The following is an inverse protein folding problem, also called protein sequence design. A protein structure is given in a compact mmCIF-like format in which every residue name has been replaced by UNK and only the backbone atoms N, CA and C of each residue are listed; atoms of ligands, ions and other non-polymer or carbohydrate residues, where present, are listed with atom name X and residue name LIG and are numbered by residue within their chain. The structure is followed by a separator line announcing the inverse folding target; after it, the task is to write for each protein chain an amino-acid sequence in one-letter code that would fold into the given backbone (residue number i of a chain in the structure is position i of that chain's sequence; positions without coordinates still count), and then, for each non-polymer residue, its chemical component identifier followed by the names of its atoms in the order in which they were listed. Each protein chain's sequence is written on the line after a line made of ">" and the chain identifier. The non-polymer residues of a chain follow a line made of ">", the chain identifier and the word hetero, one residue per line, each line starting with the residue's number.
data_IF_554641987162
#
_entry.id   IF_554641987162
#
_cell.length_a   1.000
_cell.length_b   1.000
_cell.length_c   1.000
_cell.angle_alpha   90.00
_cell.angle_beta   90.00
_cell.angle_gamma   90.00
#
_symmetry.space_group_name_H-M   'P 1'
#
loop_
_entity.id
_entity.type
_entity.pdbx_description
1 polymer ?
#
# COMPACT_ATOMS: atom_id res chain seq x y z
N UNK A 1 14.73 3.99 -29.90
CA UNK A 1 14.87 5.30 -29.53
C UNK A 1 13.49 5.35 -28.48
N UNK A 2 13.69 5.72 -27.11
CA UNK A 2 12.62 6.25 -26.22
C UNK A 2 11.89 7.37 -26.94
N UNK A 3 10.72 6.93 -27.48
CA UNK A 3 9.69 8.23 -27.72
C UNK A 3 9.55 8.89 -26.22
N UNK A 4 10.17 9.90 -26.21
CA UNK A 4 9.79 11.11 -25.40
C UNK A 4 8.68 12.00 -25.58
N UNK A 5 7.28 11.10 -25.07
CA UNK A 5 6.22 11.52 -25.87
C UNK A 5 5.41 12.66 -24.29
N UNK A 6 6.78 13.06 -23.14
CA UNK A 6 6.82 13.84 -22.12
C UNK A 6 7.20 15.12 -22.80
N UNK A 7 6.28 16.03 -22.21
CA UNK A 7 6.33 17.39 -21.90
C UNK A 7 7.08 17.16 -20.58
N UNK A 8 8.50 18.85 -20.49
CA UNK A 8 9.15 18.96 -19.29
C UNK A 8 7.69 18.86 -17.93
N UNK A 9 6.94 19.47 -18.34
CA UNK A 9 6.08 19.73 -16.99
C UNK A 9 5.59 18.78 -16.87
N UNK A 10 5.13 17.73 -17.67
CA UNK A 10 4.40 16.49 -17.51
C UNK A 10 5.38 15.61 -16.71
N UNK A 11 6.58 15.03 -16.67
CA UNK A 11 7.57 14.72 -16.05
C UNK A 11 7.50 14.82 -14.64
N UNK A 12 7.39 15.91 -14.10
CA UNK A 12 7.43 16.23 -13.09
C UNK A 12 6.50 15.31 -11.82
N UNK A 13 4.66 15.31 -12.58
CA UNK A 13 3.65 14.70 -11.76
C UNK A 13 4.05 13.27 -11.97
N UNK A 14 4.62 12.67 -13.08
CA UNK A 14 4.89 11.67 -13.55
C UNK A 14 5.66 11.41 -12.48
N UNK A 15 6.85 11.44 -11.92
CA UNK A 15 7.36 11.13 -11.30
C UNK A 15 7.09 11.28 -9.97
N UNK A 16 6.53 12.49 -9.36
CA UNK A 16 6.53 12.20 -8.18
C UNK A 16 4.62 11.93 -7.56
N UNK A 17 4.21 11.11 -8.31
CA UNK A 17 3.12 10.44 -8.11
C UNK A 17 1.98 11.30 -7.70
N UNK A 18 1.84 12.65 -8.29
CA UNK A 18 0.82 13.62 -8.16
C UNK A 18 -0.67 13.08 -7.89
N UNK A 19 -1.13 12.17 -8.66
CA UNK A 19 -2.69 11.31 -8.72
C UNK A 19 -2.61 10.63 -7.62
N UNK A 20 -1.95 9.24 -7.54
CA UNK A 20 -1.54 8.82 -6.14
C UNK A 20 -1.56 8.96 -4.95
N UNK A 21 -0.55 10.37 -4.90
CA UNK A 21 -0.61 11.21 -3.30
C UNK A 21 -2.08 11.82 -3.33
N UNK A 22 -2.97 12.23 -4.77
CA UNK A 22 -4.17 12.60 -4.32
C UNK A 22 -5.32 11.70 -3.73
N UNK A 23 -4.95 10.39 -4.21
CA UNK A 23 -5.55 9.33 -3.73
C UNK A 23 -5.44 9.19 -2.70
N UNK A 24 -4.30 9.05 -1.99
CA UNK A 24 -3.54 8.96 -1.04
C UNK A 24 -4.20 9.86 0.58
N UNK A 25 -4.51 11.04 0.56
CA UNK A 25 -4.54 12.47 0.81
C UNK A 25 -6.06 12.20 1.49
N UNK A 26 -6.82 11.98 0.24
CA UNK A 26 -8.54 11.60 0.33
C UNK A 26 -8.78 10.28 1.99
N UNK A 27 -8.14 9.63 0.97
CA UNK A 27 -8.14 8.32 2.04
C UNK A 27 -8.16 8.46 3.21
N UNK A 28 -6.69 8.95 3.45
CA UNK A 28 -6.39 9.79 5.00
C UNK A 28 -7.04 10.36 5.61
N UNK A 29 -7.74 11.34 4.77
CA UNK A 29 -8.85 12.43 5.08
C UNK A 29 -10.54 11.18 6.20
N UNK A 30 -10.55 10.58 5.17
CA UNK A 30 -11.52 9.27 5.26
C UNK A 30 -11.35 8.56 6.85
N UNK A 31 -9.98 7.68 6.58
CA UNK A 31 -9.52 7.23 7.64
C UNK A 31 -9.81 7.89 9.09
N UNK A 32 -9.18 9.39 9.04
CA UNK A 32 -9.37 9.99 10.45
C UNK A 32 -10.81 10.53 10.73
N UNK A 33 -11.50 10.83 9.98
CA UNK A 33 -13.25 11.34 10.22
C UNK A 33 -13.84 9.74 10.76
N UNK A 34 -13.75 8.89 10.13
CA UNK A 34 -13.96 7.02 10.72
C UNK A 34 -13.44 7.18 12.05
N UNK A 35 -12.73 7.85 12.58
CA UNK A 35 -11.68 7.68 13.62
C UNK A 35 -10.65 6.47 13.63
N UNK A 36 -10.54 6.03 12.18
CA UNK A 36 -9.22 4.93 12.40
C UNK A 36 -7.59 5.78 12.69
N UNK A 37 -7.09 4.82 13.35
CA UNK A 37 -5.99 5.74 13.92
C UNK A 37 -4.59 4.75 13.31
N UNK A 38 -4.88 4.99 11.64
CA UNK A 38 -3.71 4.30 10.71
C UNK A 38 -3.86 5.25 9.56
N UNK A 39 -2.18 5.18 9.06
CA UNK A 39 -1.85 6.13 8.37
C UNK A 39 -1.96 4.89 6.72
N UNK A 40 -1.92 5.57 5.81
CA UNK A 40 -2.23 4.87 4.62
C UNK A 40 -0.92 4.09 4.43
N UNK A 41 0.27 4.65 4.57
CA UNK A 41 1.64 3.36 4.90
C UNK A 41 1.54 2.00 5.78
N UNK A 42 0.91 2.59 6.72
CA UNK A 42 0.67 1.28 7.82
C UNK A 42 -0.60 0.34 7.56
N UNK A 43 -1.75 0.96 6.51
CA UNK A 43 -2.43 0.39 5.91
C UNK A 43 -1.93 -0.49 4.72
N UNK A 44 -0.52 -0.49 4.18
CA UNK A 44 -0.38 -0.73 2.93
C UNK A 44 0.40 -1.90 3.39
N UNK A 45 0.73 -2.35 4.92
CA UNK A 45 1.42 -3.30 5.72
C UNK A 45 0.15 -4.15 5.84
N UNK A 46 -0.77 -4.09 6.46
CA UNK A 46 -2.03 -4.67 6.77
C UNK A 46 -2.55 -5.21 5.53
N UNK A 47 -2.88 -4.75 4.31
CA UNK A 47 -3.26 -5.03 3.09
C UNK A 47 -2.47 -6.41 2.72
N UNK A 48 -0.93 -6.36 2.66
CA UNK A 48 -0.72 -7.20 2.65
C UNK A 48 -0.79 -8.83 2.82
N UNK A 49 -0.63 -8.52 4.57
CA UNK A 49 -1.13 -9.61 5.44
C UNK A 49 -2.45 -9.81 5.77
N UNK A 50 -3.31 -8.94 5.21
CA UNK A 50 -4.77 -9.01 5.21
C UNK A 50 -4.81 -10.71 3.92
N UNK A 51 -3.76 -10.21 3.09
CA UNK A 51 -4.01 -11.60 1.98
C UNK A 51 -3.18 -13.02 2.50
N UNK A 52 -2.16 -12.60 3.42
CA UNK A 52 -1.63 -13.64 3.74
C UNK A 52 -0.95 -13.14 4.96
N UNK A 53 -1.56 -13.93 6.10
CA UNK A 53 -0.08 -14.09 7.05
C UNK A 53 0.79 -14.35 6.95
N UNK A 54 2.09 -14.30 7.97
CA UNK A 54 2.63 -15.17 8.76
C UNK A 54 3.89 -15.12 7.39
N UNK A 55 4.36 -14.01 6.94
CA UNK A 55 5.55 -13.55 5.56
C UNK A 55 6.42 -12.55 6.47
N UNK A 56 7.60 -12.92 6.12
CA UNK A 56 8.62 -12.46 6.47
C UNK A 56 8.99 -10.68 6.32
N UNK A 57 9.45 -10.15 6.82
CA UNK A 57 9.57 -8.61 6.85
C UNK A 57 10.38 -8.43 5.23
N UNK A 58 11.43 -9.48 4.95
CA UNK A 58 11.99 -9.01 3.73
C UNK A 58 10.76 -9.06 2.47
N UNK A 59 10.03 -10.50 2.87
CA UNK A 59 8.51 -10.07 1.84
C UNK A 59 7.44 -8.93 2.12
N UNK A 60 7.46 -8.33 3.00
CA UNK A 60 6.99 -6.96 3.24
C UNK A 60 7.67 -6.12 2.53
N UNK A 61 9.20 -6.05 2.52
CA UNK A 61 9.83 -5.10 1.43
C UNK A 61 9.35 -5.39 0.07
N UNK A 62 9.45 -6.66 -0.20
CA UNK A 62 9.11 -6.92 -1.87
C UNK A 62 7.88 -6.54 -2.21
N UNK A 63 7.13 -7.13 -1.22
CA UNK A 63 5.28 -6.87 -1.94
C UNK A 63 5.18 -5.09 -2.16
N UNK A 64 5.83 -4.66 -1.09
CA UNK A 64 5.60 -2.96 -0.84
C UNK A 64 6.27 -2.19 -1.88
N UNK A 65 7.28 -2.13 -2.66
CA UNK A 65 8.70 -2.06 -2.82
C UNK A 65 9.33 -0.79 -2.29
N UNK A 66 9.09 -1.19 -0.57
CA UNK A 66 10.15 -0.20 0.37
C UNK A 66 11.16 -1.09 0.87
N UNK A 67 11.74 -0.16 1.01
CA UNK A 67 13.18 -0.63 1.60
C UNK A 67 13.48 -1.35 3.01
N UNK A 68 13.98 -1.75 3.60
CA UNK A 68 13.89 -2.74 5.08
C UNK A 68 14.07 -1.55 6.24
N UNK A 69 14.87 -0.78 6.22
CA UNK A 69 14.44 0.79 7.24
C UNK A 69 13.26 0.76 7.23
N UNK A 70 12.23 1.52 6.06
CA UNK A 70 11.24 1.48 6.31
C UNK A 70 10.18 0.60 6.66
N UNK A 71 10.20 -0.72 6.20
CA UNK A 71 9.15 -1.66 6.58
C UNK A 71 9.54 -1.43 8.18
N UNK A 72 10.33 -1.79 8.57
CA UNK A 72 10.81 -1.98 9.82
C UNK A 72 10.31 -0.79 11.01
N UNK A 73 10.35 0.17 10.26
CA UNK A 73 9.75 1.54 11.27
C UNK A 73 8.27 0.79 11.12
N UNK A 74 7.53 0.94 10.18
CA UNK A 74 6.29 0.59 9.71
C UNK A 74 5.69 -0.44 10.83
N UNK A 75 6.51 -1.61 10.62
CA UNK A 75 6.26 -2.55 11.20
C UNK A 75 6.06 -2.88 12.92
N UNK A 76 7.31 -2.05 13.65
CA UNK A 76 6.95 -1.05 14.99
C UNK A 76 5.97 -0.49 15.41
N UNK A 77 5.39 0.47 14.31
CA UNK A 77 4.91 0.94 14.82
C UNK A 77 3.54 0.10 14.97
N UNK A 78 2.83 -0.58 13.99
CA UNK A 78 1.71 -1.33 13.91
C UNK A 78 1.77 -2.53 15.47
N UNK A 79 3.41 -2.73 15.79
CA UNK A 79 3.05 -3.52 17.21
C UNK A 79 2.76 -2.75 17.85
N UNK A 80 2.90 -1.32 17.86
CA UNK A 80 2.77 -0.85 19.05
C UNK A 80 1.24 -0.52 19.29
N UNK A 81 0.65 -0.13 17.99
CA UNK A 81 -0.51 -0.51 18.15
C UNK A 81 -1.66 -1.70 18.25
N UNK A 82 -0.95 -2.35 18.62
CA UNK A 82 -1.48 -4.03 18.64
C UNK A 82 -2.40 -4.75 17.23
N UNK A 83 -1.56 -3.77 16.33
CA UNK A 83 -2.20 -4.76 15.43
C UNK A 83 -1.42 -5.55 14.27
N UNK A 84 -0.31 -5.87 14.81
CA UNK A 84 0.94 -7.23 14.51
C UNK A 84 1.36 -7.40 15.61
N UNK A 85 2.22 -8.83 15.11
CA UNK A 85 3.32 -9.46 16.09
C UNK A 85 3.74 -10.19 15.28
N UNK A 86 5.62 -10.03 15.57
CA UNK A 86 6.46 -10.92 15.25
C UNK A 86 6.32 -12.01 15.92
N UNK A 87 6.67 -12.83 15.17
CA UNK A 87 6.75 -14.52 15.40
C UNK A 87 7.79 -15.14 14.69
N UNK A 88 9.49 -15.40 15.65
CA UNK A 88 10.28 -16.20 15.04
C UNK A 88 9.72 -17.38 13.85
N UNK A 89 10.53 -17.16 13.08
CA UNK A 89 10.31 -18.48 12.04
C UNK A 89 10.90 -19.94 12.89
N UNK A 90 9.94 -20.69 12.89
CA UNK A 90 10.77 -22.23 13.14
C UNK A 90 11.58 -22.54 12.89
N UNK A 91 11.69 -22.35 11.30
CA UNK A 91 13.02 -22.82 10.46
C UNK A 91 14.33 -21.80 10.83
N UNK A 92 13.98 -20.49 10.54
CA UNK A 92 15.23 -19.91 10.72
C UNK A 92 14.87 -18.89 12.34
N UNK A 93 15.20 -18.70 14.12
CA UNK A 93 14.41 -18.09 14.90
C UNK A 93 15.31 -16.36 14.12
N UNK A 94 16.21 -16.86 13.42
CA UNK A 94 16.78 -14.78 12.87
C UNK A 94 15.73 -13.62 12.18
N UNK A 95 14.78 -14.95 11.52
CA UNK A 95 13.59 -14.41 10.80
C UNK A 95 12.26 -14.43 11.55
N UNK A 96 12.04 -12.78 11.63
CA UNK A 96 10.52 -12.50 11.85
C UNK A 96 9.73 -12.73 11.02
N UNK A 97 8.28 -13.68 11.17
CA UNK A 97 7.28 -13.55 10.25
C UNK A 97 5.87 -13.03 10.90
N UNK A 98 5.79 -12.16 10.63
CA UNK A 98 4.40 -10.98 10.85
C UNK A 98 3.07 -11.74 10.77
N UNK A 99 2.44 -11.45 11.76
CA UNK A 99 0.69 -12.06 12.20
C UNK A 99 0.42 -11.14 12.39
N UNK A 100 -1.33 -10.96 11.89
CA UNK A 100 -2.00 -10.13 12.34
C UNK A 100 -2.84 -10.29 14.15
N UNK A 101 -3.65 -9.44 14.69
CA UNK A 101 -4.36 -9.54 15.52
C UNK A 101 -5.71 -9.31 14.93
N UNK A 102 -6.38 -9.85 16.17
CA UNK A 102 -7.64 -10.18 15.83
C UNK A 102 -8.34 -7.83 15.91
N UNK A 103 -7.68 -7.47 16.30
CA UNK A 103 -7.72 -5.63 16.12
C UNK A 103 -7.45 -5.72 15.28
N UNK A 104 -6.45 -5.72 14.35
CA UNK A 104 -6.20 -5.89 12.65
C UNK A 104 -7.54 -6.22 12.10
N UNK A 105 -8.00 -7.87 12.21
CA UNK A 105 -8.26 -8.19 11.37
C UNK A 105 -9.71 -7.52 11.29
N UNK A 106 -10.26 -6.81 12.57
CA UNK A 106 -11.73 -6.10 12.39
C UNK A 106 -11.65 -4.77 11.68
N UNK A 107 -10.23 -4.04 11.47
CA UNK A 107 -9.91 -2.83 10.61
C UNK A 107 -10.50 -3.25 9.00
N UNK A 108 -10.44 -4.18 8.55
CA UNK A 108 -9.81 -4.79 7.23
C UNK A 108 -11.24 -4.53 6.46
N UNK A 109 -12.45 -5.01 7.01
CA UNK A 109 -13.89 -4.60 6.12
C UNK A 109 -14.07 -3.11 6.29
N UNK A 110 -13.93 -2.27 6.85
CA UNK A 110 -14.12 -0.78 7.00
C UNK A 110 -13.27 -0.31 5.96
N UNK A 111 -11.50 -0.38 6.52
CA UNK A 111 -10.39 -0.29 5.76
C UNK A 111 -10.87 0.07 4.14
N UNK A 112 -11.23 -1.10 3.88
CA UNK A 112 -11.04 -1.35 2.32
C UNK A 112 -12.10 -1.06 1.78
N UNK A 113 -13.57 -0.59 2.47
CA UNK A 113 -14.71 0.22 2.33
C UNK A 113 -14.23 1.99 1.47
N UNK A 114 -13.65 2.27 2.66
CA UNK A 114 -13.37 3.62 2.47
C UNK A 114 -12.01 3.48 1.50
N UNK A 115 -11.81 2.87 1.28
CA UNK A 115 -10.39 2.91 -0.27
C UNK A 115 -11.03 2.44 -1.53
N UNK A 116 -11.85 1.80 -1.32
CA UNK A 116 -13.03 1.40 -2.08
C UNK A 116 -13.49 2.49 -3.18
N UNK A 117 -14.67 3.18 -2.03
CA UNK A 117 -15.15 4.70 -2.12
C UNK A 117 -14.04 5.77 -2.77
N UNK A 118 -12.88 5.89 -2.15
CA UNK A 118 -12.39 6.98 -2.91
C UNK A 118 -11.47 6.45 -4.11
N UNK A 119 -11.84 5.34 -4.63
CA UNK A 119 -11.10 4.78 -5.65
C UNK A 119 -11.99 5.09 -7.06
N UNK A 120 -13.57 4.96 -6.68
CA UNK A 120 -14.94 5.30 -6.98
C UNK A 120 -15.11 6.65 -7.18
N UNK A 121 -14.56 7.59 -6.28
CA UNK A 121 -14.69 9.16 -6.41
C UNK A 121 -13.39 9.66 -7.39
N UNK A 122 -12.34 9.15 -7.06
CA UNK A 122 -11.06 9.18 -8.58
C UNK A 122 -11.36 9.02 -9.73
N UNK A 123 -11.71 7.56 -9.72
CA UNK A 123 -12.74 7.43 -11.21
C UNK A 123 -13.92 7.48 -11.83
N UNK A 124 -14.39 8.01 -11.83
CA UNK A 124 -15.79 8.61 -11.48
C UNK A 124 -16.34 9.05 -13.24
N UNK A 125 -15.64 9.93 -13.56
CA UNK A 125 -15.42 9.75 -15.11
C UNK A 125 -14.66 9.41 -16.09
N UNK A 126 -13.71 8.18 -15.41
CA UNK A 126 -12.58 7.59 -16.23
C UNK A 126 -13.49 6.35 -16.80
N UNK A 127 -13.61 6.43 -18.48
CA UNK A 127 -14.05 5.15 -18.95
C UNK A 127 -13.58 4.11 -18.41
N UNK A 128 -14.79 2.64 -18.39
CA UNK A 128 -13.47 1.49 -17.53
C UNK A 128 -12.37 1.05 -19.24
N UNK A 129 -12.08 1.17 -19.91
CA UNK A 129 -11.18 0.52 -20.87
C UNK A 129 -9.95 1.08 -20.60
N UNK A 130 -10.26 2.64 -20.43
CA UNK A 130 -9.23 3.65 -19.83
C UNK A 130 -8.56 2.98 -18.58
N UNK A 131 -9.47 2.43 -17.44
CA UNK A 131 -9.05 2.32 -16.36
C UNK A 131 -8.39 0.79 -16.11
N UNK A 132 -8.50 -0.24 -17.55
CA UNK A 132 -7.88 -1.06 -17.90
C UNK A 132 -6.29 -0.91 -18.28
N UNK A 133 -6.61 0.09 -19.44
CA UNK A 133 -5.01 0.07 -19.85
C UNK A 133 -4.12 0.87 -18.62
N UNK A 134 -4.52 1.72 -18.27
CA UNK A 134 -3.67 2.05 -17.21
C UNK A 134 -3.03 1.04 -15.90
N UNK A 135 -4.06 0.27 -15.51
CA UNK A 135 -3.03 -0.72 -14.81
C UNK A 135 -2.54 -1.17 -15.46
N UNK A 136 -2.81 -1.93 -16.64
CA UNK A 136 -1.32 -2.59 -17.68
C UNK A 136 -0.21 -1.72 -18.04
N UNK A 137 -0.29 -0.39 -18.23
CA UNK A 137 0.69 0.27 -17.88
C UNK A 137 1.74 0.41 -16.87
N UNK A 138 0.48 0.79 -15.79
CA UNK A 138 1.72 0.99 -14.09
C UNK A 138 2.23 -0.29 -14.15
N UNK A 139 1.91 -1.63 -14.45
CA UNK A 139 2.12 -3.16 -14.24
C UNK A 139 3.62 -2.80 -15.30
N UNK A 140 3.68 -2.50 -16.32
CA UNK A 140 4.78 -2.73 -17.32
C UNK A 140 5.54 -1.83 -16.76
N UNK A 141 5.48 -0.45 -16.47
CA UNK A 141 6.07 0.58 -15.52
C UNK A 141 7.23 -0.36 -14.73
N UNK A 142 6.15 -0.79 -13.92
CA UNK A 142 7.10 -1.73 -12.03
C UNK A 142 7.79 -2.41 -13.11
N UNK A 143 7.16 -3.62 -13.56
CA UNK A 143 8.19 -5.19 -14.24
C UNK A 143 9.20 -4.38 -14.45
N UNK A 144 9.51 -3.12 -15.50
CA UNK A 144 10.81 -2.96 -15.69
C UNK A 144 11.49 -1.91 -14.96
N UNK A 145 11.37 -1.89 -14.09
CA UNK A 145 12.29 -1.00 -13.18
C UNK A 145 12.56 -1.94 -11.51
N UNK A 146 11.88 -2.89 -11.41
CA UNK A 146 12.15 -3.80 -10.31
C UNK A 146 13.67 -4.70 -10.47
#
# INVERSE_FOLDING_TARGET
>A
MPNNQFKKGELYSFVTGKASTAIARRLQKKFNTAGLNLTIEQWSVLYHLWKQEGISQQELCNATFRDKPSITRLVDNLERLDLVKRVPSENDRRINLIFLTKQAQKLQEQSMELAEETLNEALETVPAEKIDVCKEVLQIVYDNLK
#
